data_IF_445340960159
#
_entry.id   IF_445340960159
#
_cell.length_a   1.000
_cell.length_b   1.000
_cell.length_c   1.000
_cell.angle_alpha   90.00
_cell.angle_beta   90.00
_cell.angle_gamma   90.00
#
_symmetry.space_group_name_H-M   'P 1'
#
loop_
_entity.id
_entity.type
_entity.pdbx_description
1 polymer ?
#
# COMPACT_ATOMS: atom_id res chain seq x y z
N UNK A 1 -42.44 -3.97 16.03
CA UNK A 1 -41.29 -3.52 14.99
C UNK A 1 -40.56 -3.14 14.92
N UNK A 2 -39.33 -4.44 14.37
CA UNK A 2 -38.18 -4.64 14.55
C UNK A 2 -37.45 -3.72 13.53
N UNK A 3 -36.78 -2.77 14.94
CA UNK A 3 -35.85 -1.66 13.76
C UNK A 3 -34.23 -2.17 13.66
N UNK A 4 -33.83 -3.23 12.57
CA UNK A 4 -32.35 -3.24 12.34
C UNK A 4 -31.84 -2.04 12.45
N UNK A 5 -30.76 -2.12 13.36
CA UNK A 5 -29.92 -0.92 13.43
C UNK A 5 -28.93 -1.26 11.91
N UNK A 6 -28.80 -0.50 11.06
CA UNK A 6 -27.96 -0.83 9.82
C UNK A 6 -26.63 -0.58 10.29
N UNK A 7 -25.97 -1.65 10.08
CA UNK A 7 -24.02 -1.15 10.58
C UNK A 7 -24.00 -1.15 8.97
N UNK A 8 -23.30 -0.15 9.21
CA UNK A 8 -22.22 -0.28 7.88
C UNK A 8 -21.68 -1.32 7.55
N UNK A 9 -22.22 -1.40 6.22
CA UNK A 9 -21.55 -3.06 5.75
C UNK A 9 -19.98 -2.44 5.25
N UNK A 10 -19.29 -3.00 5.48
CA UNK A 10 -17.77 -3.46 5.79
C UNK A 10 -17.31 -4.55 4.90
N UNK A 11 -16.52 -4.59 3.54
CA UNK A 11 -16.13 -5.79 3.52
C UNK A 11 -15.46 -6.35 4.21
N UNK A 12 -15.09 -8.22 3.84
CA UNK A 12 -13.96 -8.69 4.86
C UNK A 12 -13.01 -9.27 4.00
N UNK A 13 -13.38 -9.39 2.67
CA UNK A 13 -12.73 -10.10 1.49
C UNK A 13 -11.92 -8.74 1.26
N UNK A 14 -10.31 -8.91 0.64
CA UNK A 14 -9.70 -8.15 -0.12
C UNK A 14 -9.07 -8.60 -1.51
N UNK A 15 -8.89 -8.21 -2.44
CA UNK A 15 -7.97 -8.46 -3.56
C UNK A 15 -6.93 -7.34 -3.58
N UNK A 16 -5.35 -7.84 -3.97
CA UNK A 16 -4.62 -7.12 -4.10
C UNK A 16 -3.99 -7.08 -5.07
N UNK A 17 -3.94 -6.39 -6.33
CA UNK A 17 -3.48 -6.33 -7.45
C UNK A 17 -3.01 -5.37 -7.98
N UNK A 18 -1.59 -5.46 -9.15
CA UNK A 18 -1.24 -4.42 -10.19
C UNK A 18 -2.63 -3.59 -10.58
N UNK A 19 -2.62 -2.62 -11.07
CA UNK A 19 -3.83 -1.66 -11.62
C UNK A 19 -3.69 -1.92 -12.65
N UNK A 20 -3.87 -2.19 -13.77
CA UNK A 20 -4.03 -2.11 -15.03
C UNK A 20 -4.91 -2.45 -16.11
N UNK A 21 -6.41 -1.45 -15.27
CA UNK A 21 -7.37 -1.16 -16.03
C UNK A 21 -7.68 0.43 -15.65
N UNK A 22 -8.04 0.84 -16.85
CA UNK A 22 -8.79 2.69 -16.74
C UNK A 22 -9.34 2.92 -15.37
N UNK A 23 -10.27 2.26 -15.07
CA UNK A 23 -10.92 2.54 -14.04
C UNK A 23 -10.34 1.84 -12.53
N UNK A 24 -9.18 0.99 -12.48
CA UNK A 24 -8.67 1.10 -11.34
C UNK A 24 -7.08 2.37 -11.34
N UNK A 25 -7.08 2.27 -11.84
CA UNK A 25 -6.28 3.66 -12.53
C UNK A 25 -6.59 4.88 -11.52
N UNK A 26 -8.27 5.22 -12.62
CA UNK A 26 -8.48 6.49 -12.13
C UNK A 26 -9.02 6.23 -10.79
N UNK A 27 -9.78 5.33 -9.92
CA UNK A 27 -9.77 4.97 -8.68
C UNK A 27 -8.60 5.04 -7.93
N UNK A 28 -7.39 4.48 -8.42
CA UNK A 28 -6.00 4.43 -7.56
C UNK A 28 -5.56 6.00 -7.23
N UNK A 29 -5.83 7.04 -8.24
CA UNK A 29 -6.10 8.25 -8.40
C UNK A 29 -6.68 9.23 -7.69
N UNK A 30 -7.84 8.70 -7.62
CA UNK A 30 -8.70 9.38 -6.67
C UNK A 30 -8.63 8.97 -5.16
N UNK A 31 -8.39 7.90 -5.23
CA UNK A 31 -8.09 7.94 -3.43
C UNK A 31 -6.97 8.56 -2.73
N UNK A 32 -5.78 8.83 -4.10
CA UNK A 32 -4.41 8.90 -3.81
C UNK A 32 -4.53 10.42 -3.51
N UNK A 33 -5.31 11.19 -4.28
CA UNK A 33 -5.96 12.82 -4.10
C UNK A 33 -6.90 12.98 -2.94
N UNK A 34 -7.32 12.17 -2.66
CA UNK A 34 -8.12 11.86 -1.15
C UNK A 34 -7.69 11.59 0.22
N UNK A 35 -6.74 11.16 -0.13
CA UNK A 35 -5.36 10.82 1.28
C UNK A 35 -4.76 12.05 1.40
N UNK A 36 -3.57 12.45 0.42
CA UNK A 36 -2.81 13.48 0.08
C UNK A 36 -2.81 14.35 0.52
N UNK A 37 -3.88 14.89 -0.59
CA UNK A 37 -4.66 16.35 -0.93
C UNK A 37 -6.07 16.57 0.11
N UNK A 38 -6.52 16.34 0.12
CA UNK A 38 -7.72 16.22 0.93
C UNK A 38 -7.41 16.40 2.57
N UNK A 39 -7.10 14.64 2.86
CA UNK A 39 -7.18 14.50 4.45
C UNK A 39 -5.75 15.27 4.88
N UNK A 40 -4.59 15.16 4.16
CA UNK A 40 -3.37 15.27 5.25
C UNK A 40 -2.48 16.62 4.50
N UNK A 41 -3.55 17.11 3.44
CA UNK A 41 -2.83 18.39 2.68
C UNK A 41 -1.75 18.44 2.80
N UNK A 42 -0.71 17.26 2.62
CA UNK A 42 0.38 17.33 1.91
C UNK A 42 0.92 18.28 0.61
N UNK A 43 0.00 17.91 -0.02
CA UNK A 43 -0.15 18.58 -1.39
C UNK A 43 -1.03 19.58 -1.15
N UNK A 44 -1.36 20.84 -1.98
CA UNK A 44 -2.06 21.42 -2.27
C UNK A 44 -3.53 21.27 -3.59
N UNK A 45 -3.07 20.87 -4.43
CA UNK A 45 -4.04 20.58 -5.22
C UNK A 45 -4.16 19.16 -6.28
N UNK A 46 -2.89 18.38 -6.46
CA UNK A 46 -2.68 17.45 -7.00
C UNK A 46 -1.23 17.02 -6.48
N UNK A 47 -1.14 15.53 -6.25
CA UNK A 47 0.20 14.58 -5.90
C UNK A 47 0.87 13.90 -6.75
N UNK A 48 0.52 13.96 -8.23
CA UNK A 48 1.26 13.53 -9.24
C UNK A 48 2.41 14.57 -9.56
N UNK A 49 3.62 12.99 -10.04
CA UNK A 49 5.12 13.82 -10.09
C UNK A 49 5.55 12.82 -11.55
N UNK A 50 6.23 13.19 -11.89
CA UNK A 50 6.97 12.73 -13.03
C UNK A 50 7.41 10.90 -12.89
N UNK A 51 7.19 10.46 -11.94
CA UNK A 51 6.95 9.06 -11.20
C UNK A 51 5.93 8.20 -11.85
N UNK A 52 5.11 9.12 -11.99
CA UNK A 52 3.62 8.50 -12.49
C UNK A 52 3.30 7.96 -13.65
N UNK A 53 4.82 8.00 -14.68
CA UNK A 53 4.59 8.23 -16.51
C UNK A 53 5.39 6.54 -16.34
N UNK A 54 5.88 6.14 -15.26
CA UNK A 54 6.54 4.82 -15.35
C UNK A 54 6.51 3.87 -13.87
N UNK A 55 5.95 4.48 -13.38
CA UNK A 55 5.53 3.90 -11.55
C UNK A 55 5.10 2.03 -12.28
N UNK A 56 4.59 1.65 -11.29
CA UNK A 56 3.62 0.35 -11.10
C UNK A 56 2.75 0.61 -10.13
N UNK A 57 1.52 0.56 -10.08
CA UNK A 57 0.36 1.20 -9.30
C UNK A 57 -0.01 -0.36 -8.73
N UNK A 58 -0.38 -0.20 -7.49
CA UNK A 58 -0.81 -1.27 -6.94
C UNK A 58 -1.99 -0.76 -5.90
N UNK A 59 -3.39 -1.73 -6.11
CA UNK A 59 -4.13 -1.15 -5.48
C UNK A 59 -4.78 -2.88 -4.14
N UNK A 60 -5.26 -2.37 -3.31
CA UNK A 60 -6.20 -3.05 -2.77
C UNK A 60 -7.86 -2.86 -3.04
N UNK A 61 -8.16 -3.91 -3.42
CA UNK A 61 -10.07 -3.78 -3.78
C UNK A 61 -10.93 -4.69 -2.58
N UNK A 62 -12.07 -4.34 -1.98
CA UNK A 62 -12.48 -4.86 -1.65
C UNK A 62 -12.98 -5.86 -2.49
N UNK A 63 -13.96 -7.15 -2.04
CA UNK A 63 -14.55 -7.99 -2.68
C UNK A 63 -15.90 -8.10 -2.19
N UNK A 64 -17.18 -7.75 -2.90
CA UNK A 64 -18.58 -7.93 -2.11
C UNK A 64 -19.20 -9.62 -3.47
N UNK A 65 -19.82 -10.48 -2.55
CA UNK A 65 -20.68 -11.24 -3.59
C UNK A 65 -19.50 -11.73 -4.35
N UNK A 66 -18.09 -12.22 -4.57
CA UNK A 66 -17.22 -12.46 -5.66
C UNK A 66 -16.98 -11.27 -6.29
N UNK A 67 -17.40 -9.87 -6.33
CA UNK A 67 -17.11 -9.19 -7.49
C UNK A 67 -16.07 -7.62 -6.66
N UNK A 68 -14.91 -7.35 -7.77
CA UNK A 68 -14.39 -6.43 -7.14
C UNK A 68 -14.82 -5.20 -7.39
N UNK A 69 -14.56 -4.85 -6.41
CA UNK A 69 -16.02 -3.47 -5.70
C UNK A 69 -14.80 -2.25 -5.54
N UNK A 70 -14.88 -1.72 -4.76
CA UNK A 70 -14.06 -0.18 -4.23
C UNK A 70 -12.32 -0.61 -4.11
N UNK A 71 -11.28 0.54 -4.55
CA UNK A 71 -10.30 0.47 -4.09
C UNK A 71 -10.14 1.04 -2.50
N UNK A 72 -9.81 0.30 -1.90
CA UNK A 72 -9.49 0.78 -0.51
C UNK A 72 -8.14 0.80 0.06
N UNK A 73 -7.19 0.32 -0.56
CA UNK A 73 -5.73 0.98 -0.32
C UNK A 73 -5.09 1.29 -1.82
N UNK A 74 -4.03 2.38 -1.34
CA UNK A 74 -3.00 2.34 -2.66
C UNK A 74 -1.47 2.12 -2.20
N UNK A 75 -0.39 1.70 -3.08
CA UNK A 75 0.82 2.07 -3.08
C UNK A 75 1.41 1.66 -4.26
N UNK A 76 2.51 2.62 -4.88
CA UNK A 76 3.43 2.44 -6.14
C UNK A 76 4.33 2.90 -5.98
N UNK A 77 5.26 2.21 -6.94
CA UNK A 77 6.59 0.85 -6.81
C UNK A 77 7.16 1.96 -8.11
N UNK A 78 8.58 1.90 -8.14
CA UNK A 78 9.11 2.22 -8.97
C UNK A 78 10.79 1.76 -9.04
N UNK A 79 11.23 1.71 -10.29
CA UNK A 79 13.21 1.45 -10.55
C UNK A 79 13.67 2.70 -10.78
N UNK A 80 14.31 3.11 -9.90
CA UNK A 80 15.19 4.55 -10.11
C UNK A 80 16.17 4.00 -10.92
N UNK A 81 17.24 3.25 -10.39
CA UNK A 81 18.36 2.89 -11.09
C UNK A 81 18.27 1.13 -11.43
N UNK A 82 19.21 0.74 -11.98
CA UNK A 82 19.01 -0.88 -12.01
C UNK A 82 19.25 -1.42 -10.86
N UNK A 83 18.28 -2.45 -10.45
CA UNK A 83 17.99 -2.97 -9.22
C UNK A 83 17.52 -2.59 -8.26
N UNK A 84 17.84 -0.79 -8.31
CA UNK A 84 16.77 -0.42 -7.06
C UNK A 84 15.56 0.30 -7.18
N UNK A 85 15.03 -0.21 -6.27
CA UNK A 85 13.17 -0.33 -6.26
C UNK A 85 13.11 1.14 -5.08
N UNK A 86 11.75 1.83 -5.53
CA UNK A 86 11.16 2.73 -4.62
C UNK A 86 10.10 2.26 -4.51
N UNK A 87 8.97 2.51 -3.19
CA UNK A 87 8.40 2.39 -2.89
C UNK A 87 7.69 3.49 -2.20
N UNK A 88 6.63 4.66 -2.81
CA UNK A 88 5.43 5.56 -2.43
C UNK A 88 4.36 5.58 -2.50
N UNK A 89 3.83 6.50 -2.00
CA UNK A 89 2.29 6.61 -2.22
C UNK A 89 1.74 5.60 -1.20
N UNK A 90 1.99 5.02 -0.11
CA UNK A 90 0.88 3.94 0.46
C UNK A 90 0.05 4.82 1.22
N UNK A 91 -1.42 4.64 0.61
CA UNK A 91 -2.29 5.15 1.62
C UNK A 91 -3.36 3.83 1.98
N UNK A 92 -4.55 4.33 2.58
CA UNK A 92 -5.83 3.51 2.92
C UNK A 92 -6.41 4.04 3.04
N UNK A 93 -7.56 4.06 2.63
CA UNK A 93 -8.79 4.28 3.35
C UNK A 93 -9.61 4.56 4.23
N UNK A 94 -9.78 5.82 5.11
CA UNK A 94 -9.92 6.34 6.61
C UNK A 94 -11.01 4.82 7.42
N UNK A 95 -11.54 4.67 6.65
CA UNK A 95 -12.57 3.41 7.13
C UNK A 95 -12.33 2.42 7.36
N UNK A 96 -11.35 2.18 6.38
CA UNK A 96 -10.46 0.50 6.24
C UNK A 96 -9.43 0.27 7.11
N UNK A 97 -8.65 1.45 6.99
CA UNK A 97 -7.19 1.91 8.87
C UNK A 97 -7.44 0.46 10.02
N UNK A 98 -8.72 0.36 10.08
CA UNK A 98 -9.18 -0.23 11.79
C UNK A 98 -9.05 -2.25 11.03
N UNK A 99 -9.12 -2.42 10.14
CA UNK A 99 -8.99 -3.78 9.98
C UNK A 99 -7.70 -4.27 9.98
N UNK A 100 -8.01 -5.00 10.78
CA UNK A 100 -7.38 -6.31 11.88
C UNK A 100 -6.46 -7.67 11.04
N UNK A 101 -8.38 -8.15 10.73
CA UNK A 101 -8.27 -9.60 10.12
C UNK A 101 -8.83 -9.32 8.65
N UNK A 102 -9.03 -10.01 7.60
CA UNK A 102 -9.30 -10.44 6.33
C UNK A 102 -9.16 -11.60 5.97
N UNK A 103 -10.09 -12.41 5.34
CA UNK A 103 -9.59 -13.30 4.24
C UNK A 103 -9.25 -12.59 2.72
N UNK A 104 -7.88 -13.34 2.64
CA UNK A 104 -8.06 -12.85 1.24
C UNK A 104 -7.70 -13.43 0.28
N UNK A 105 -8.09 -13.38 -1.16
CA UNK A 105 -8.50 -14.46 -2.57
C UNK A 105 -7.58 -15.00 -2.87
N UNK A 106 -6.11 -14.53 -2.29
CA UNK A 106 -4.47 -14.55 -2.96
C UNK A 106 -3.95 -15.49 -1.53
N UNK A 107 -4.35 -16.79 -1.48
CA UNK A 107 -3.24 -17.13 -0.38
C UNK A 107 -2.09 -16.75 -0.38
N UNK A 108 -1.94 -15.81 0.77
CA UNK A 108 -0.25 -15.51 1.53
C UNK A 108 0.35 -17.05 1.92
N UNK A 109 1.07 -17.86 1.24
CA UNK A 109 2.05 -18.87 2.08
C UNK A 109 2.77 -18.63 2.99
N UNK A 110 2.82 -17.11 3.42
CA UNK A 110 2.98 -16.80 5.12
C UNK A 110 2.35 -15.89 5.51
N UNK A 111 1.69 -17.05 6.72
CA UNK A 111 1.00 -15.60 7.29
C UNK A 111 1.94 -15.34 8.44
N UNK A 112 2.40 -14.20 8.50
CA UNK A 112 2.72 -13.23 9.62
C UNK A 112 1.56 -12.31 9.92
N UNK A 113 1.43 -11.97 11.54
CA UNK A 113 0.36 -11.93 11.83
C UNK A 113 0.78 -10.30 11.48
N UNK A 114 -0.20 -9.26 10.46
CA UNK A 114 0.36 -8.15 10.90
C UNK A 114 -0.61 -7.57 11.74
N UNK A 115 0.08 -6.76 12.95
CA UNK A 115 -0.14 -6.30 14.03
C UNK A 115 0.04 -4.82 13.86
N UNK A 116 -0.86 -3.79 13.42
CA UNK A 116 -1.46 -2.07 13.94
C UNK A 116 -0.64 -0.98 13.56
N UNK A 117 -1.30 -0.43 12.89
CA UNK A 117 -0.20 0.75 12.59
C UNK A 117 -0.93 1.53 11.04
N UNK A 118 -0.83 0.53 9.87
CA UNK A 118 -2.12 1.39 8.65
C UNK A 118 -2.82 -0.11 8.72
N UNK A 119 -3.19 -0.72 9.60
CA UNK A 119 -3.61 -2.06 9.84
C UNK A 119 -3.49 -3.25 8.68
N UNK A 120 -4.19 -4.75 8.77
CA UNK A 120 -3.72 -5.43 7.73
C UNK A 120 -3.45 -4.77 6.18
N UNK A 121 -4.46 -3.99 5.65
CA UNK A 121 -4.32 -4.02 4.37
C UNK A 121 -3.37 -3.32 4.06
N UNK A 122 -2.72 -2.06 4.71
CA UNK A 122 -1.30 -1.54 4.99
C UNK A 122 0.06 -2.08 4.60
N UNK A 123 -0.34 -2.95 6.09
CA UNK A 123 0.83 -4.31 5.70
C UNK A 123 0.69 -5.32 4.80
N UNK A 124 -0.15 -5.53 4.05
CA UNK A 124 -0.39 -6.17 2.77
C UNK A 124 0.00 -5.81 1.63
N UNK A 125 -0.15 -4.69 1.49
CA UNK A 125 0.12 -3.58 -0.18
C UNK A 125 1.48 -3.33 0.47
N UNK A 126 2.02 -3.34 1.48
CA UNK A 126 3.70 -3.10 1.28
C UNK A 126 4.32 -4.32 0.88
N UNK A 127 3.72 -5.76 1.56
CA UNK A 127 4.06 -6.63 1.25
C UNK A 127 4.36 -6.97 -0.24
N UNK A 128 3.18 -6.91 -0.93
CA UNK A 128 2.71 -6.92 -2.27
C UNK A 128 3.85 -6.35 -3.03
N UNK A 129 3.60 -4.76 -2.55
CA UNK A 129 4.89 -3.82 -3.26
C UNK A 129 6.77 -4.52 -3.32
N UNK A 130 7.05 -4.69 -2.29
CA UNK A 130 8.53 -5.40 -2.13
C UNK A 130 8.33 -6.71 -2.67
N UNK A 131 7.62 -7.86 -2.51
CA UNK A 131 7.42 -9.29 -3.20
C UNK A 131 7.16 -8.94 -4.89
N UNK A 132 6.67 -7.74 -5.30
CA UNK A 132 6.29 -7.53 -6.62
C UNK A 132 7.85 -6.96 -7.24
N UNK A 133 8.36 -5.90 -6.52
CA UNK A 133 9.64 -5.88 -7.09
C UNK A 133 10.82 -7.14 -6.88
N UNK A 134 10.49 -7.29 -5.90
CA UNK A 134 11.41 -9.02 -5.67
C UNK A 134 11.46 -9.95 -6.78
N UNK A 135 10.09 -9.74 -7.32
CA UNK A 135 9.85 -11.21 -8.59
C UNK A 135 10.40 -10.15 -9.80
N UNK A 136 10.54 -9.08 -10.33
CA UNK A 136 11.57 -7.84 -10.93
C UNK A 136 12.89 -7.81 -10.70
N UNK A 137 13.53 -8.50 -9.65
CA UNK A 137 14.71 -8.69 -9.80
C UNK A 137 15.29 -6.99 -9.45
N UNK A 138 14.77 -6.55 -7.95
CA UNK A 138 15.22 -6.09 -7.16
C UNK A 138 16.04 -6.40 -5.90
N UNK A 139 17.34 -5.65 -5.98
CA UNK A 139 18.40 -6.00 -4.83
C UNK A 139 18.27 -4.98 -3.57
N UNK A 140 17.31 -4.21 -4.35
CA UNK A 140 17.23 -2.75 -2.63
C UNK A 140 15.70 -2.05 -2.95
N UNK A 141 15.34 -2.34 -2.05
CA UNK A 141 14.22 -1.46 -2.08
C UNK A 141 14.06 -0.57 -0.94
N UNK A 142 14.17 0.74 -1.16
CA UNK A 142 13.77 1.97 -0.40
C UNK A 142 12.56 2.66 -0.08
N UNK A 143 12.05 3.55 0.88
CA UNK A 143 10.84 3.86 1.20
C UNK A 143 11.31 5.38 1.67
N UNK A 144 10.86 6.82 1.16
CA UNK A 144 10.71 7.44 2.66
C UNK A 144 9.53 7.70 3.11
N UNK A 145 9.65 7.20 4.34
CA UNK A 145 8.59 7.17 6.00
C UNK A 145 8.33 8.20 6.36
N UNK A 146 6.98 8.70 6.77
CA UNK A 146 7.09 9.82 7.90
C UNK A 146 6.98 9.07 9.15
N UNK A 147 8.20 9.47 10.28
CA UNK A 147 8.44 9.68 11.09
C UNK A 147 7.85 9.13 12.00
N UNK A 148 6.49 9.20 12.29
CA UNK A 148 5.49 8.61 12.89
C UNK A 148 5.25 7.36 12.39
N UNK A 149 5.48 6.43 11.45
CA UNK A 149 5.31 5.55 10.84
C UNK A 149 6.14 4.71 10.57
N UNK A 150 7.63 5.00 11.13
CA UNK A 150 9.06 4.40 10.92
C UNK A 150 8.20 2.77 11.83
N UNK A 151 8.35 3.05 13.14
CA UNK A 151 8.05 1.86 14.22
C UNK A 151 6.91 0.70 13.06
N UNK A 152 6.17 0.74 12.46
CA UNK A 152 5.25 0.39 11.71
C UNK A 152 6.46 -0.51 10.54
N UNK A 153 6.78 0.46 10.23
CA UNK A 153 7.68 -0.39 9.18
C UNK A 153 9.12 -0.98 9.65
N UNK A 154 9.42 -1.04 10.97
CA UNK A 154 10.47 -2.01 11.63
C UNK A 154 9.94 -3.29 11.84
N UNK A 155 8.65 -3.35 11.91
CA UNK A 155 7.98 -4.21 12.53
C UNK A 155 7.65 -5.01 11.21
N UNK A 156 7.78 -4.98 9.85
CA UNK A 156 7.53 -5.13 8.60
C UNK A 156 9.25 -5.44 8.14
N UNK A 157 9.97 -5.53 9.05
CA UNK A 157 11.37 -5.84 8.23
C UNK A 157 12.33 -5.26 7.56
N UNK A 158 11.93 -3.28 7.90
CA UNK A 158 12.64 -2.46 7.68
C UNK A 158 13.42 -1.64 8.67
N UNK A 159 14.92 -1.68 7.98
CA UNK A 159 15.60 -0.60 8.37
C UNK A 159 15.87 0.95 8.74
N UNK A 160 15.71 1.37 9.52
CA UNK A 160 16.43 3.18 9.42
C UNK A 160 17.35 3.10 8.65
N UNK A 161 17.30 3.75 7.57
CA UNK A 161 19.08 4.03 7.58
C UNK A 161 19.14 5.89 8.12
N UNK A 162 18.48 6.79 7.52
CA UNK A 162 18.91 8.52 7.97
C UNK A 162 16.91 9.50 7.79
N UNK A 163 17.35 10.11 9.23
CA UNK A 163 16.22 11.05 8.83
C UNK A 163 16.50 12.28 7.77
N UNK A 164 15.32 12.81 7.18
CA UNK A 164 15.79 13.94 5.79
C UNK A 164 14.14 14.90 6.20
N UNK A 165 14.34 16.00 5.69
CA UNK A 165 13.16 16.95 5.99
C UNK A 165 12.73 17.32 4.15
N UNK A 166 11.29 16.62 4.52
CA UNK A 166 10.36 16.65 3.03
C UNK A 166 9.03 17.24 3.54
N UNK A 167 8.70 17.88 2.51
CA UNK A 167 7.18 18.54 2.51
C UNK A 167 6.70 19.00 3.89
N UNK A 168 7.70 19.64 4.47
CA UNK A 168 7.34 20.45 5.80
C UNK A 168 7.97 19.49 7.16
N UNK A 169 7.68 18.21 7.16
CA UNK A 169 7.28 16.92 7.93
C UNK A 169 8.81 15.93 8.03
N UNK A 170 9.11 15.74 9.14
CA UNK A 170 10.46 14.74 9.62
C UNK A 170 10.17 13.42 9.32
N UNK A 171 10.74 12.63 7.88
CA UNK A 171 10.83 11.79 7.26
C UNK A 171 12.25 10.79 7.95
N UNK A 172 11.67 9.58 7.41
CA UNK A 172 13.14 7.95 7.62
C UNK A 172 13.22 7.55 5.75
N UNK A 173 14.24 7.70 5.88
CA UNK A 173 14.50 6.81 4.71
C UNK A 173 14.62 5.27 5.15
N UNK A 174 14.16 4.45 4.62
CA UNK A 174 14.19 3.25 5.05
C UNK A 174 14.23 2.27 3.89
N UNK A 175 14.84 0.91 4.50
CA UNK A 175 15.30 0.30 3.51
C UNK A 175 14.49 -1.41 3.91
N UNK A 176 13.99 -1.79 2.73
CA UNK A 176 13.00 -3.34 2.95
C UNK A 176 14.15 -4.43 3.42
N UNK A 177 14.17 -4.94 4.15
CA UNK A 177 15.14 -6.41 4.56
C UNK A 177 14.21 -7.80 3.11
N UNK A 178 14.48 -7.74 2.50
CA UNK A 178 13.94 -8.56 0.78
C UNK A 178 14.06 -10.13 1.33
N UNK A 179 14.95 -10.66 2.27
CA UNK A 179 14.37 -11.63 2.60
C UNK A 179 13.30 -12.05 3.10
N UNK A 180 12.65 -11.44 3.49
CA UNK A 180 11.40 -11.34 4.46
C UNK A 180 10.08 -11.42 2.97
N UNK A 181 10.40 -10.86 2.18
CA UNK A 181 9.47 -10.64 0.92
C UNK A 181 9.63 -11.33 0.24
N UNK A 182 8.92 -12.99 0.06
CA UNK A 182 9.39 -13.99 -1.68
C UNK A 182 9.07 -13.01 -2.59
N UNK A 183 9.54 -13.51 -3.29
CA UNK A 183 9.15 -12.89 -4.94
C UNK A 183 7.93 -13.14 -5.42
N UNK A 184 6.83 -12.13 -5.80
CA UNK A 184 5.23 -12.62 -6.02
C UNK A 184 5.97 -13.60 -7.75
N UNK A 185 4.84 -14.68 -7.19
CA UNK A 185 4.66 -15.57 -8.14
C UNK A 185 4.12 -15.07 -9.40
N UNK A 186 5.01 -14.48 -10.53
CA UNK A 186 4.29 -14.73 -11.78
C UNK A 186 2.66 -15.46 -12.17
N UNK A 187 2.36 -14.82 -12.35
CA UNK A 187 0.83 -16.02 -13.09
C UNK A 187 0.92 -15.67 -14.31
N UNK A 188 1.26 -16.90 -14.75
CA UNK A 188 1.55 -16.84 -15.98
C UNK A 188 0.49 -16.61 -17.24
#
# INVERSE_FOLDING_TARGET
MLIERFQNFQAQDFLFKIATSQEDLDRFFSLRRRIFCDEQRVFQEDDRDEIDDHMIPIVCKTIVAGMEDEVVGIVRIDQREPRLWHGSRLGVAPEYRRVRRFSSAVTIRNQQPCQAGFGAIGASLIYKAVSTANALGCDEFLATVQEQNARFFERLHWQPLHKLKAHGLIHVRMRADLTHYQPATKVA
#
